data_IF_034140371752
#
_entry.id   IF_034140371752
#
_cell.length_a   1.000
_cell.length_b   1.000
_cell.length_c   1.000
_cell.angle_alpha   90.00
_cell.angle_beta   90.00
_cell.angle_gamma   90.00
#
_symmetry.space_group_name_H-M   'P 1'
#
loop_
_entity.id
_entity.type
_entity.pdbx_description
1 polymer ?
#
# COMPACT_ATOMS: atom_id res chain seq x y z
N UNK A 1 4.70 -11.35 -3.68
CA UNK A 1 4.32 -10.14 -2.10
C UNK A 1 4.15 -8.85 -2.76
N UNK A 2 4.22 -8.01 -1.43
CA UNK A 2 4.43 -7.58 -1.73
C UNK A 2 5.92 -6.82 -1.16
N UNK A 3 6.62 -5.55 -2.21
CA UNK A 3 8.19 -5.44 -1.26
C UNK A 3 7.88 -4.46 -0.28
N UNK A 4 7.14 -3.89 0.17
CA UNK A 4 7.07 -3.34 1.17
C UNK A 4 6.48 -2.25 0.91
N UNK A 5 5.55 -1.52 2.26
CA UNK A 5 4.55 -0.15 2.00
C UNK A 5 3.87 0.18 3.12
N UNK A 6 3.35 1.08 2.83
CA UNK A 6 2.57 1.76 4.22
C UNK A 6 0.92 2.48 3.75
N UNK A 7 0.16 1.93 4.73
CA UNK A 7 -1.30 2.20 4.54
C UNK A 7 -1.37 3.75 5.44
N UNK A 8 -2.25 4.09 5.18
CA UNK A 8 -2.55 5.48 5.71
C UNK A 8 -4.00 5.66 5.84
N UNK A 9 -4.97 5.96 7.35
CA UNK A 9 -6.17 6.26 7.54
C UNK A 9 -6.39 7.59 8.34
N UNK A 10 -7.07 8.30 7.49
CA UNK A 10 -7.05 9.74 8.06
C UNK A 10 -8.99 9.63 8.54
N UNK A 11 -9.20 10.29 9.56
CA UNK A 11 -10.35 9.41 10.29
C UNK A 11 -11.06 11.36 10.29
N UNK A 12 -12.03 11.33 9.50
CA UNK A 12 -12.96 12.50 10.08
C UNK A 12 -11.95 13.99 9.93
N UNK A 13 -10.97 14.00 8.73
CA UNK A 13 -10.09 14.72 8.07
C UNK A 13 -9.26 15.20 9.41
N UNK A 14 -9.26 14.64 10.66
CA UNK A 14 -8.50 15.43 12.01
C UNK A 14 -6.85 13.99 12.56
N UNK A 15 -7.22 13.37 12.34
CA UNK A 15 -6.97 12.82 12.68
C UNK A 15 -6.18 11.62 11.40
N UNK A 16 -4.64 11.21 11.64
CA UNK A 16 -3.97 10.02 10.50
C UNK A 16 -3.23 9.28 11.49
N UNK A 17 -3.49 8.08 11.05
CA UNK A 17 -2.51 7.19 11.29
C UNK A 17 -2.55 6.13 10.44
N UNK A 18 -0.99 5.36 10.57
CA UNK A 18 -0.44 4.42 9.95
C UNK A 18 0.31 3.00 9.94
N UNK A 19 0.39 2.21 9.75
CA UNK A 19 1.34 1.49 9.66
C UNK A 19 2.16 0.52 8.12
N UNK A 20 3.08 0.11 8.60
CA UNK A 20 4.00 -0.89 7.62
C UNK A 20 3.09 -1.89 6.95
N UNK A 21 2.65 -2.52 6.15
CA UNK A 21 2.66 -3.17 5.06
C UNK A 21 3.35 -4.24 5.30
N UNK A 22 3.04 -5.47 6.01
CA UNK A 22 3.95 -6.86 5.66
C UNK A 22 4.14 -7.41 3.98
N UNK A 23 5.15 -8.12 3.58
CA UNK A 23 5.30 -8.67 2.55
C UNK A 23 4.11 -9.31 1.97
N UNK A 24 2.75 -10.43 2.58
CA UNK A 24 2.17 -11.05 2.45
C UNK A 24 0.72 -9.81 2.22
N UNK A 25 0.88 -8.26 2.61
CA UNK A 25 -0.38 -7.39 2.35
C UNK A 25 -0.84 -7.38 3.51
N UNK A 26 -0.39 -7.95 5.10
CA UNK A 26 -1.23 -7.30 5.80
C UNK A 26 -0.47 -6.30 6.77
N UNK A 27 -1.38 -5.69 6.99
CA UNK A 27 -1.71 -4.61 8.39
C UNK A 27 -2.14 -4.88 9.51
N UNK A 28 -1.49 -3.81 10.46
CA UNK A 28 -2.57 -3.40 11.70
C UNK A 28 -2.05 -1.76 11.78
N UNK A 29 -3.38 -1.42 12.55
CA UNK A 29 -3.40 0.41 12.74
C UNK A 29 -4.11 0.48 13.96
N UNK A 30 -3.30 0.83 15.20
CA UNK A 30 -4.08 1.00 16.29
C UNK A 30 -4.29 2.21 16.27
N UNK A 31 -5.33 2.52 17.43
CA UNK A 31 -5.78 3.89 18.20
C UNK A 31 -6.56 4.81 17.01
N UNK A 32 -7.04 4.14 16.17
CA UNK A 32 -8.00 5.11 15.16
C UNK A 32 -9.18 5.13 16.20
N UNK A 33 -9.81 6.71 15.98
CA UNK A 33 -11.12 7.36 16.44
C UNK A 33 -12.17 6.41 15.34
N UNK A 34 -13.42 6.26 16.00
CA UNK A 34 -14.64 5.94 14.90
C UNK A 34 -14.73 6.74 13.97
N UNK A 35 -15.52 6.29 13.00
CA UNK A 35 -16.03 7.50 12.40
C UNK A 35 -15.35 6.59 10.56
N UNK A 36 -16.18 7.33 9.41
CA UNK A 36 -15.39 7.12 8.18
C UNK A 36 -14.29 7.61 8.17
N UNK A 37 -12.97 6.60 7.86
CA UNK A 37 -11.56 6.81 7.31
C UNK A 37 -11.38 7.01 5.59
N UNK A 38 -10.81 8.16 5.37
CA UNK A 38 -9.87 7.83 4.01
C UNK A 38 -8.97 7.08 4.00
N UNK A 39 -8.67 6.09 3.19
CA UNK A 39 -7.40 5.33 2.97
C UNK A 39 -6.51 5.54 1.91
N UNK A 40 -5.28 5.74 2.04
CA UNK A 40 -3.89 5.77 1.43
C UNK A 40 -3.09 4.59 1.59
N UNK A 41 -2.85 3.89 0.12
CA UNK A 41 -1.57 2.86 -0.10
C UNK A 41 -0.42 3.33 -0.49
N UNK A 42 0.74 3.12 0.11
CA UNK A 42 1.71 3.53 -0.96
C UNK A 42 2.88 2.34 -1.05
N UNK A 43 3.07 1.90 -1.89
CA UNK A 43 4.18 0.65 -2.15
C UNK A 43 5.31 0.92 -2.34
N UNK A 44 6.33 0.43 -2.29
CA UNK A 44 7.73 1.08 -2.70
C UNK A 44 7.50 0.25 -4.32
N UNK A 45 8.04 0.92 -5.28
CA UNK A 45 8.26 0.53 -6.56
C UNK A 45 9.65 -0.38 -6.02
N UNK A 46 9.14 -1.48 -7.39
CA UNK A 46 11.23 -2.47 -7.44
C UNK A 46 12.17 -1.36 -8.32
N UNK A 47 12.97 -1.61 -7.79
CA UNK A 47 14.19 -1.14 -8.52
C UNK A 47 13.99 -1.04 -10.48
N UNK A 48 14.44 -0.15 -11.07
CA UNK A 48 14.80 -0.46 -12.51
C UNK A 48 15.53 -1.75 -12.89
N UNK A 49 15.45 -2.91 -13.64
CA UNK A 49 15.53 -3.60 -14.31
C UNK A 49 17.33 -3.29 -14.51
N UNK A 50 18.73 -3.78 -14.00
CA UNK A 50 19.34 -3.43 -14.51
C UNK A 50 19.91 -3.67 -15.82
N UNK A 51 20.47 -2.65 -16.57
CA UNK A 51 20.67 -2.43 -18.03
C UNK A 51 21.46 -4.14 -18.26
N UNK A 52 21.53 -4.57 -19.39
CA UNK A 52 22.46 -5.82 -19.77
C UNK A 52 23.47 -5.32 -19.96
N UNK A 53 24.15 -6.23 -18.84
CA UNK A 53 26.20 -6.23 -18.87
C UNK A 53 26.08 -5.87 -17.41
N UNK A 54 25.42 -5.20 -16.79
CA UNK A 54 25.69 -4.35 -15.62
C UNK A 54 25.40 -5.32 -14.22
N UNK A 55 26.43 -6.02 -13.30
CA UNK A 55 25.97 -6.77 -12.35
C UNK A 55 24.98 -5.82 -11.36
N UNK A 56 24.05 -6.64 -11.12
CA UNK A 56 23.32 -5.60 -10.22
C UNK A 56 23.18 -5.05 -8.85
N UNK A 57 23.22 -3.66 -8.60
CA UNK A 57 24.01 -3.04 -7.26
C UNK A 57 23.02 -3.19 -6.21
N UNK A 58 21.19 -3.79 -6.78
CA UNK A 58 20.33 -4.29 -5.82
C UNK A 58 20.90 -5.22 -5.00
N UNK A 59 20.81 -5.69 -3.39
CA UNK A 59 21.00 -6.58 -3.05
C UNK A 59 20.63 -7.50 -3.06
N UNK A 60 20.84 -8.90 -3.44
CA UNK A 60 19.97 -9.94 -3.58
C UNK A 60 19.36 -10.48 -2.53
N UNK A 61 17.74 -10.54 -2.60
CA UNK A 61 17.03 -10.80 -1.18
C UNK A 61 16.07 -9.67 -0.84
N UNK A 62 16.81 -8.54 -0.84
CA UNK A 62 15.72 -7.60 -0.62
C UNK A 62 14.31 -7.01 -1.35
N UNK A 63 14.37 -7.57 -3.01
CA UNK A 63 13.19 -7.13 -3.80
C UNK A 63 12.75 -8.55 -4.23
N UNK A 64 11.64 -8.37 -4.25
CA UNK A 64 10.69 -9.72 -5.10
C UNK A 64 10.73 -9.47 -6.35
N UNK A 65 11.08 -10.86 -7.51
CA UNK A 65 11.06 -11.21 -8.33
C UNK A 65 10.26 -10.68 -9.56
N UNK A 66 8.56 -10.83 -8.53
CA UNK A 66 7.61 -10.27 -9.51
C UNK A 66 6.50 -9.16 -8.65
N UNK A 67 7.14 -8.63 -8.11
CA UNK A 67 6.19 -7.84 -6.88
C UNK A 67 4.79 -7.15 -7.44
N UNK A 68 3.84 -7.46 -6.41
CA UNK A 68 2.85 -7.03 -6.89
C UNK A 68 2.55 -4.79 -7.15
N UNK A 69 2.36 -4.46 -7.92
CA UNK A 69 1.64 -3.32 -8.26
C UNK A 69 0.67 -2.91 -8.23
N UNK A 70 0.92 -1.73 -7.29
CA UNK A 70 -0.61 -0.86 -6.77
C UNK A 70 -0.62 0.32 -7.70
N UNK A 71 -1.44 0.69 -8.13
CA UNK A 71 -1.81 2.07 -8.92
C UNK A 71 -1.64 3.16 -8.37
N UNK A 72 -0.71 4.20 -8.44
CA UNK A 72 -0.46 5.15 -7.38
C UNK A 72 -1.15 6.19 -7.99
N UNK A 73 -2.41 5.97 -7.99
CA UNK A 73 -3.86 6.53 -7.49
C UNK A 73 -4.12 6.39 -6.70
N UNK A 74 -3.61 5.16 -5.28
CA UNK A 74 -4.13 4.79 -4.37
C UNK A 74 -3.19 5.85 -3.31
N UNK A 75 -1.92 6.10 -3.55
CA UNK A 75 -0.52 6.71 -2.58
C UNK A 75 -1.27 8.36 -1.85
N UNK A 76 -2.52 8.94 -2.68
CA UNK A 76 -3.12 9.87 -1.64
C UNK A 76 -4.42 9.86 -1.14
N UNK A 77 -4.44 9.95 0.22
CA UNK A 77 -5.95 10.52 0.42
C UNK A 77 -7.10 11.38 -0.41
N UNK A 78 -6.56 11.95 -0.80
CA UNK A 78 -7.30 12.80 -2.11
C UNK A 78 -7.85 11.85 -3.44
N UNK A 79 -6.63 11.11 -3.97
CA UNK A 79 -7.27 10.35 -5.50
C UNK A 79 -7.88 9.08 -4.92
N UNK A 80 -7.20 8.41 -3.66
CA UNK A 80 -7.78 6.96 -3.44
C UNK A 80 -9.20 6.57 -3.69
N UNK A 81 -9.66 7.24 -3.32
CA UNK A 81 -10.88 7.15 -2.89
C UNK A 81 -11.55 6.15 -2.40
N UNK A 82 -10.91 5.51 -1.23
CA UNK A 82 -11.26 4.37 -0.55
C UNK A 82 -11.32 5.20 0.52
N UNK A 83 -12.83 3.92 1.04
CA UNK A 83 -13.56 4.24 2.43
C UNK A 83 -13.59 3.65 2.88
N UNK A 84 -13.04 3.40 4.63
CA UNK A 84 -13.91 2.58 5.34
C UNK A 84 -14.58 3.13 6.84
N UNK A 85 -15.44 2.28 7.43
CA UNK A 85 -15.98 2.72 8.51
C UNK A 85 -14.93 1.82 9.60
N UNK A 86 -15.08 3.32 10.71
CA UNK A 86 -14.12 2.71 11.45
C UNK A 86 -15.34 2.10 12.77
N UNK A 87 -15.15 1.54 13.70
CA UNK A 87 -16.51 1.10 14.36
C UNK A 87 -15.63 -0.12 15.61
N UNK A 88 -16.19 -0.28 16.80
CA UNK A 88 -15.72 -1.39 18.21
C UNK A 88 -16.01 -2.87 17.68
N UNK A 89 -15.55 -3.63 18.39
CA UNK A 89 -14.33 -3.57 18.93
C UNK A 89 -12.75 -3.57 18.60
N UNK A 90 -13.02 -4.32 17.46
CA UNK A 90 -11.95 -4.53 16.58
C UNK A 90 -12.29 -5.52 15.01
N UNK A 91 -12.20 -4.70 14.02
CA UNK A 91 -12.18 -4.73 12.72
C UNK A 91 -11.12 -5.22 11.92
N UNK A 92 -11.52 -6.19 11.12
CA UNK A 92 -10.97 -7.06 9.59
C UNK A 92 -11.42 -6.32 8.64
N UNK A 93 -10.65 -5.54 7.32
CA UNK A 93 -11.38 -5.38 6.60
C UNK A 93 -10.42 -5.17 5.08
N UNK A 94 -10.82 -6.39 4.45
CA UNK A 94 -10.36 -6.23 3.25
C UNK A 94 -10.34 -5.10 2.06
N UNK A 95 -9.15 -4.22 1.86
CA UNK A 95 -9.58 -3.35 1.14
C UNK A 95 -9.06 -4.19 -0.56
N UNK A 96 -9.71 -3.86 -1.10
CA UNK A 96 -10.07 -4.36 -2.74
C UNK A 96 -9.64 -3.22 -3.43
N UNK A 97 -8.61 -3.50 -4.34
CA UNK A 97 -7.94 -2.56 -4.94
C UNK A 97 -7.86 -3.27 -6.62
N UNK A 98 -7.78 -2.32 -7.21
CA UNK A 98 -7.93 -2.20 -8.99
C UNK A 98 -6.49 -3.09 -9.59
N UNK A 99 -7.03 -3.52 -10.00
CA UNK A 99 -5.78 -4.43 -11.27
C UNK A 99 -4.92 -3.17 -11.78
N UNK A 100 -3.65 -3.36 -11.66
CA UNK A 100 -2.59 -2.00 -12.74
C UNK A 100 -3.14 -2.98 -13.93
N UNK A 101 -3.67 -1.87 -14.68
CA UNK A 101 -3.54 -1.84 -16.22
C UNK A 101 -2.57 -1.94 -16.94
N UNK A 102 -2.42 -3.70 -17.25
CA UNK A 102 -1.20 -4.02 -18.17
C UNK A 102 -1.58 -3.13 -18.93
N UNK A 103 -0.78 -2.02 -19.47
CA UNK A 103 -0.41 -1.16 -20.39
C UNK A 103 0.11 -1.91 -21.75
N UNK A 104 -0.87 -3.32 -22.27
CA UNK A 104 0.34 -3.73 -23.64
C UNK A 104 0.80 -2.37 -24.49
N UNK A 105 1.89 -2.63 -24.60
CA UNK A 105 2.71 -2.05 -25.69
C UNK A 105 2.92 -2.86 -26.82
#
# INVERSE_FOLDING_TARGET
MLNSGYILFQVNYLVTKGAEIASDGSYVVDGLPYGSAAVSICVDEPPPPTPEGIEPTAIPGTYEENPVLIPRKYDSLETSGIMVEVAMPEQTFDIHLEKPEKKRK
#
